data_IF_739383674233
#
_entry.id   IF_739383674233
#
_cell.length_a   1.000
_cell.length_b   1.000
_cell.length_c   1.000
_cell.angle_alpha   90.00
_cell.angle_beta   90.00
_cell.angle_gamma   90.00
#
_symmetry.space_group_name_H-M   'P 1'
#
loop_
_entity.id
_entity.type
_entity.pdbx_description
1 polymer ?
#
# COMPACT_ATOMS: atom_id res chain seq x y z
N UNK A 1 -28.20 -21.32 -17.07
CA UNK A 1 -27.34 -22.22 -16.08
C UNK A 1 -26.42 -20.51 -15.49
N UNK A 2 -27.41 -20.03 -14.75
CA UNK A 2 -26.88 -18.55 -14.28
C UNK A 2 -26.27 -19.15 -12.78
N UNK A 3 -25.41 -18.61 -12.28
CA UNK A 3 -24.45 -19.11 -11.11
C UNK A 3 -23.47 -18.95 -10.48
N UNK A 4 -22.39 -18.72 -11.43
CA UNK A 4 -21.11 -18.70 -11.44
C UNK A 4 -20.42 -17.21 -11.33
N UNK A 5 -20.93 -16.33 -11.51
CA UNK A 5 -20.53 -14.74 -11.09
C UNK A 5 -20.15 -13.72 -10.18
N UNK A 6 -19.91 -14.93 -9.11
CA UNK A 6 -19.90 -13.87 -7.61
C UNK A 6 -18.96 -14.44 -6.65
N UNK A 7 -18.23 -15.51 -6.95
CA UNK A 7 -17.24 -16.99 -6.06
C UNK A 7 -15.89 -16.35 -6.65
N UNK A 8 -15.43 -16.10 -7.44
CA UNK A 8 -14.13 -15.43 -7.76
C UNK A 8 -13.21 -13.97 -7.51
N UNK A 9 -14.40 -13.43 -7.58
CA UNK A 9 -13.93 -11.99 -6.80
C UNK A 9 -13.51 -12.01 -5.38
N UNK A 10 -13.98 -13.09 -4.65
CA UNK A 10 -13.49 -13.53 -3.34
C UNK A 10 -11.76 -13.65 -3.11
N UNK A 11 -11.35 -14.27 -3.69
CA UNK A 11 -10.00 -14.44 -3.90
C UNK A 11 -9.20 -13.13 -4.19
N UNK A 12 -9.51 -11.94 -4.85
CA UNK A 12 -9.06 -10.72 -4.59
C UNK A 12 -9.50 -10.03 -3.53
N UNK A 13 -8.66 -10.18 -2.77
CA UNK A 13 -8.42 -9.35 -0.84
C UNK A 13 -7.86 -8.22 -1.10
N UNK A 14 -8.93 -7.26 -1.78
CA UNK A 14 -9.00 -6.18 -1.68
C UNK A 14 -9.23 -5.69 0.15
N UNK A 15 -8.87 -6.27 0.88
CA UNK A 15 -8.89 -5.90 2.80
C UNK A 15 -8.44 -4.51 2.71
N UNK A 16 -7.69 -4.06 1.67
CA UNK A 16 -6.47 -2.51 2.59
C UNK A 16 -7.77 -1.46 2.04
N UNK A 17 -8.94 -1.65 1.25
CA UNK A 17 -9.51 -0.58 0.56
C UNK A 17 -10.57 -0.09 1.42
N UNK A 18 -10.98 -1.38 1.52
CA UNK A 18 -12.50 -0.62 2.71
C UNK A 18 -12.44 -0.37 4.05
N UNK A 19 -11.07 -0.51 4.55
CA UNK A 19 -10.49 0.06 5.92
C UNK A 19 -10.21 1.69 5.63
N UNK A 20 -9.93 2.19 4.30
CA UNK A 20 -10.55 3.87 4.19
C UNK A 20 -11.30 4.52 4.79
N UNK A 21 -12.79 3.61 4.68
CA UNK A 21 -13.73 4.57 5.34
C UNK A 21 -13.62 4.58 7.00
N UNK A 22 -13.15 3.79 7.56
CA UNK A 22 -12.42 3.62 9.11
C UNK A 22 -11.48 4.14 9.42
N UNK A 23 -10.74 5.02 8.60
CA UNK A 23 -9.19 4.96 9.65
C UNK A 23 -9.37 5.08 11.02
N UNK A 24 -8.84 4.46 11.66
CA UNK A 24 -8.87 4.78 13.14
C UNK A 24 -7.32 5.53 13.31
N UNK A 25 -7.29 6.27 14.43
CA UNK A 25 -5.46 6.89 15.10
C UNK A 25 -5.19 5.23 15.62
N UNK A 26 -5.77 4.22 16.41
CA UNK A 26 -5.19 3.33 16.75
C UNK A 26 -4.41 2.36 15.80
N UNK A 27 -5.20 2.38 14.92
CA UNK A 27 -4.65 1.46 13.58
C UNK A 27 -3.25 2.29 12.70
N UNK A 28 -3.63 3.17 12.18
CA UNK A 28 -2.36 4.58 11.96
C UNK A 28 -1.28 4.34 12.89
N UNK A 29 -1.31 4.69 14.35
CA UNK A 29 -0.09 4.03 15.37
C UNK A 29 0.54 2.92 15.44
N UNK A 30 -0.32 1.67 14.92
CA UNK A 30 0.10 0.30 15.07
C UNK A 30 1.32 0.21 13.64
N UNK A 31 0.32 0.74 12.27
CA UNK A 31 0.82 0.66 11.14
C UNK A 31 2.20 1.41 11.05
N UNK A 32 2.58 2.86 11.58
CA UNK A 32 3.61 3.35 11.89
C UNK A 32 4.63 2.77 12.76
N UNK A 33 4.53 1.91 13.69
CA UNK A 33 5.03 0.95 14.24
C UNK A 33 5.51 -0.20 13.69
N UNK A 34 4.83 -0.61 12.91
CA UNK A 34 5.26 -1.91 12.23
C UNK A 34 6.16 -1.60 11.19
N UNK A 35 5.82 -0.34 10.55
CA UNK A 35 6.74 0.38 9.10
C UNK A 35 8.40 0.52 10.22
N UNK A 36 8.02 0.92 11.13
CA UNK A 36 9.61 1.45 11.78
C UNK A 36 10.09 0.08 11.95
N UNK A 37 9.37 -1.01 12.27
CA UNK A 37 10.29 -2.24 12.96
C UNK A 37 10.68 -2.81 11.44
N UNK A 38 10.14 -2.71 10.66
CA UNK A 38 10.32 -3.31 8.98
C UNK A 38 11.70 -2.78 8.58
N UNK A 39 11.61 -1.51 8.72
CA UNK A 39 12.87 -0.56 8.00
C UNK A 39 14.02 -1.18 8.68
N UNK A 40 13.81 -0.38 10.42
CA UNK A 40 15.01 -0.65 11.35
C UNK A 40 15.69 -2.44 10.80
N UNK A 41 14.94 -3.27 10.94
CA UNK A 41 15.43 -4.89 10.46
C UNK A 41 15.58 -5.15 9.49
N UNK A 42 15.36 -4.59 8.60
CA UNK A 42 16.06 -4.30 7.64
C UNK A 42 17.49 -3.59 7.24
N UNK A 43 18.14 -3.36 8.19
CA UNK A 43 18.93 -2.62 8.13
C UNK A 43 20.33 -3.58 9.14
N UNK A 44 20.30 -4.79 9.26
CA UNK A 44 21.13 -5.63 10.13
C UNK A 44 21.84 -6.18 9.67
N UNK A 45 23.15 -5.98 9.38
CA UNK A 45 24.17 -6.34 9.03
C UNK A 45 24.78 -5.50 7.55
N UNK A 46 26.19 -5.67 7.27
CA UNK A 46 26.92 -4.68 6.29
C UNK A 46 26.41 -4.56 5.05
N UNK A 47 26.31 -5.96 4.42
CA UNK A 47 25.86 -5.52 3.10
C UNK A 47 24.59 -4.68 3.07
N UNK A 48 23.35 -5.36 3.74
CA UNK A 48 21.80 -4.68 3.43
C UNK A 48 21.99 -2.69 4.02
N UNK A 49 22.77 -2.73 4.69
CA UNK A 49 23.45 -1.12 5.04
C UNK A 49 24.05 -0.62 3.54
N UNK A 50 24.77 -1.21 3.10
CA UNK A 50 25.55 -0.87 1.65
C UNK A 50 24.53 -0.35 0.64
N UNK A 51 23.91 -1.54 0.32
CA UNK A 51 22.45 -1.52 -0.19
C UNK A 51 21.93 0.10 -0.27
N UNK A 52 21.16 0.02 1.16
CA UNK A 52 20.62 0.96 1.44
C UNK A 52 20.83 2.26 0.98
N UNK A 53 22.16 2.31 1.74
CA UNK A 53 23.31 3.99 1.36
C UNK A 53 23.34 4.34 -0.10
N UNK A 54 23.85 3.26 -0.95
CA UNK A 54 23.84 3.47 -2.03
C UNK A 54 22.73 3.16 -3.29
N UNK A 55 20.96 2.94 -2.32
CA UNK A 55 19.82 2.96 -3.32
C UNK A 55 19.31 5.00 -2.81
N UNK A 56 19.96 5.18 -1.01
CA UNK A 56 19.12 6.34 -1.33
C UNK A 56 19.88 7.33 -1.85
N UNK A 57 20.99 7.18 -2.15
CA UNK A 57 22.18 7.88 -2.66
C UNK A 57 21.87 8.18 -4.33
N UNK A 58 21.41 7.22 -4.88
CA UNK A 58 20.87 7.44 -6.22
C UNK A 58 19.61 7.76 -6.45
N UNK A 59 18.58 7.56 -5.57
CA UNK A 59 17.25 7.90 -5.43
C UNK A 59 17.33 9.63 -5.23
N UNK A 60 17.91 9.74 -4.10
CA UNK A 60 17.56 10.95 -3.07
C UNK A 60 19.09 12.02 -3.14
N UNK A 61 20.11 11.68 -3.86
CA UNK A 61 21.50 12.11 -3.84
C UNK A 61 21.94 12.48 -2.48
N UNK A 62 20.95 11.59 -1.37
CA UNK A 62 21.94 12.08 -0.14
C UNK A 62 21.56 10.50 0.51
N UNK A 63 22.01 10.31 1.87
CA UNK A 63 21.69 9.57 3.27
C UNK A 63 20.92 9.96 3.62
N UNK A 64 19.94 9.46 4.00
CA UNK A 64 19.10 9.96 4.96
C UNK A 64 18.94 9.28 6.33
N UNK A 65 19.04 10.23 7.71
CA UNK A 65 20.47 9.24 8.68
C UNK A 65 18.61 9.28 9.86
N UNK A 66 18.58 7.71 9.84
CA UNK A 66 17.49 6.97 10.89
C UNK A 66 16.73 7.96 11.67
N UNK A 67 17.07 8.53 12.37
CA UNK A 67 16.68 10.03 13.38
C UNK A 67 15.66 10.38 12.40
N UNK A 68 15.95 11.39 10.94
CA UNK A 68 14.99 12.03 10.15
C UNK A 68 13.77 11.16 9.52
N UNK A 69 14.57 9.96 9.19
CA UNK A 69 13.33 8.94 8.81
C UNK A 69 12.30 8.49 9.75
N UNK A 70 12.59 8.61 11.47
CA UNK A 70 11.98 8.05 12.16
C UNK A 70 10.37 9.46 12.39
N UNK A 71 11.65 10.27 12.25
CA UNK A 71 10.77 11.91 12.71
C UNK A 71 9.53 11.73 11.61
N UNK A 72 9.97 11.68 10.59
CA UNK A 72 9.15 11.99 9.45
C UNK A 72 7.68 10.42 9.13
N UNK A 73 8.10 9.25 9.59
CA UNK A 73 6.63 8.40 9.91
C UNK A 73 6.23 8.71 11.38
N UNK A 74 6.92 9.33 12.68
CA UNK A 74 5.65 9.45 13.57
C UNK A 74 5.33 10.94 12.86
N UNK A 75 5.55 11.46 12.49
CA UNK A 75 4.82 13.05 12.00
C UNK A 75 3.32 12.31 10.98
N UNK A 76 3.05 11.14 10.76
CA UNK A 76 2.63 11.28 9.58
C UNK A 76 1.03 11.43 9.77
N UNK A 77 -0.30 11.93 9.54
CA UNK A 77 -1.26 12.32 10.10
C UNK A 77 -2.23 11.34 9.57
N UNK A 78 -3.50 10.91 10.21
CA UNK A 78 -4.64 10.26 10.07
C UNK A 78 -5.11 10.49 8.48
N UNK A 79 -5.47 12.24 8.40
CA UNK A 79 -5.60 12.91 7.12
C UNK A 79 -4.96 12.73 6.04
N UNK A 80 -3.26 12.44 5.99
CA UNK A 80 -2.49 12.46 5.41
C UNK A 80 -2.95 11.25 4.44
N UNK A 81 -3.21 10.27 5.26
CA UNK A 81 -3.45 8.74 4.80
C UNK A 81 -4.68 8.79 4.14
N UNK A 82 -6.09 9.41 4.63
CA UNK A 82 -7.10 9.54 3.79
C UNK A 82 -6.77 10.28 2.18
N UNK A 83 -6.11 11.36 2.72
CA UNK A 83 -5.75 11.89 1.27
C UNK A 83 -5.10 11.24 0.16
N UNK A 84 -4.05 10.32 1.07
CA UNK A 84 -3.33 9.64 0.02
C UNK A 84 -3.80 8.58 -0.49
N UNK A 85 -4.95 7.87 0.02
CA UNK A 85 -5.83 6.81 -0.42
C UNK A 85 -6.67 7.38 -1.36
N UNK A 86 -7.14 8.24 -1.43
CA UNK A 86 -8.39 8.68 -1.90
C UNK A 86 -7.18 8.98 -3.79
N UNK A 87 -6.05 9.50 -3.36
CA UNK A 87 -5.25 10.27 -4.86
C UNK A 87 -5.01 8.82 -5.32
N UNK A 88 -4.69 8.10 -4.51
CA UNK A 88 -3.78 7.22 -5.24
C UNK A 88 -5.26 5.70 -5.48
N UNK A 89 -6.09 5.62 -4.97
CA UNK A 89 -7.25 4.51 -5.41
C UNK A 89 -8.28 4.65 -5.85
N UNK A 90 -8.74 6.25 -5.66
CA UNK A 90 -9.83 7.01 -6.46
C UNK A 90 -9.53 7.75 -7.91
N UNK A 91 -8.90 8.56 -7.50
CA UNK A 91 -8.25 8.90 -8.38
C UNK A 91 -7.32 8.52 -9.50
N UNK A 92 -6.34 7.26 -8.84
CA UNK A 92 -5.54 7.22 -9.60
C UNK A 92 -5.89 5.91 -10.83
N UNK A 93 -5.25 5.17 -11.77
CA UNK A 93 -5.59 4.49 -12.94
C UNK A 93 -4.40 3.08 -12.08
N UNK A 94 -5.80 2.21 -11.95
CA UNK A 94 -5.25 1.02 -11.49
C UNK A 94 -4.66 -0.06 -12.86
N UNK A 95 -3.76 -0.77 -12.50
CA UNK A 95 -3.27 -1.60 -13.37
C UNK A 95 -3.14 -3.11 -13.30
N UNK A 96 -3.82 -4.40 -13.99
CA UNK A 96 -3.56 -5.93 -13.05
C UNK A 96 -3.30 -6.22 -13.90
N UNK A 97 -2.29 -7.36 -13.88
CA UNK A 97 -1.84 -8.52 -14.91
C UNK A 97 -2.91 -9.50 -14.30
N UNK A 98 -2.89 -10.57 -14.94
CA UNK A 98 -3.72 -11.98 -14.64
C UNK A 98 -2.85 -12.77 -15.15
N UNK A 99 -1.79 -13.97 -14.90
CA UNK A 99 -1.65 -15.36 -15.45
C UNK A 99 -2.50 -16.57 -14.69
N UNK A 100 -2.54 -17.52 -16.24
CA UNK A 100 -3.67 -18.47 -15.92
C UNK A 100 -4.71 -18.44 -16.53
N UNK A 101 -5.68 -19.26 -16.28
CA UNK A 101 -6.94 -19.02 -17.30
C UNK A 101 -7.72 -17.88 -17.03
N UNK A 102 -7.96 -16.84 -17.75
CA UNK A 102 -8.39 -15.09 -17.75
C UNK A 102 -9.89 -15.34 -17.75
N UNK A 103 -10.62 -16.27 -18.46
CA UNK A 103 -12.06 -16.38 -18.03
C UNK A 103 -13.45 -15.82 -17.57
N UNK A 104 -12.70 -15.66 -16.17
CA UNK A 104 -13.36 -15.53 -14.35
C UNK A 104 -12.93 -14.08 -14.23
N UNK A 105 -11.88 -13.68 -14.92
CA UNK A 105 -11.44 -12.59 -14.50
C UNK A 105 -12.33 -10.80 -14.42
N UNK A 106 -12.59 -10.28 -13.73
CA UNK A 106 -13.65 -8.95 -14.05
C UNK A 106 -12.44 -7.94 -15.44
N UNK A 107 -13.58 -7.39 -15.61
CA UNK A 107 -12.90 -6.68 -16.60
C UNK A 107 -12.24 -5.36 -15.76
N UNK A 108 -11.28 -4.10 -16.39
CA UNK A 108 -10.56 -3.09 -15.66
C UNK A 108 -11.62 -2.45 -14.90
N UNK A 109 -12.57 -1.55 -15.70
CA UNK A 109 -13.47 -0.73 -15.41
C UNK A 109 -14.29 -1.47 -13.90
N UNK A 110 -15.38 -2.78 -14.30
CA UNK A 110 -15.60 -3.59 -12.81
C UNK A 110 -14.67 -3.15 -11.71
N UNK A 111 -13.46 -3.47 -11.66
CA UNK A 111 -12.28 -3.62 -10.84
C UNK A 111 -12.57 -1.81 -10.33
N UNK A 112 -12.44 -0.80 -11.34
CA UNK A 112 -12.13 0.49 -10.84
C UNK A 112 -13.79 1.14 -10.17
N UNK A 113 -14.73 0.85 -11.06
CA UNK A 113 -16.21 0.84 -10.18
C UNK A 113 -16.15 0.52 -8.66
N UNK A 114 -16.06 -1.11 -8.30
CA UNK A 114 -15.93 -1.56 -7.01
C UNK A 114 -14.97 -0.60 -6.13
N UNK A 115 -13.90 -0.26 -6.53
CA UNK A 115 -12.99 0.68 -5.72
C UNK A 115 -13.49 2.05 -5.44
N UNK A 116 -13.96 2.69 -6.39
CA UNK A 116 -14.66 4.13 -6.18
C UNK A 116 -15.79 3.51 -5.46
N UNK A 117 -16.57 3.24 -5.26
CA UNK A 117 -18.02 2.96 -4.37
C UNK A 117 -17.41 2.51 -3.08
N UNK A 118 -15.75 1.66 -2.97
CA UNK A 118 -15.50 1.32 -1.27
C UNK A 118 -14.46 2.46 -0.79
N UNK A 119 -14.36 3.30 -1.72
CA UNK A 119 -14.08 4.51 -0.66
C UNK A 119 -15.40 5.42 -0.41
#
# INVERSE_FOLDING_TARGET
>A
MSGCETSQLRNVRLRNVSAAKSIDEATVERAKRSLLTNLLLMLDGSTPVCEDIGRQLLCYGRRIPTPELTARVEAITVDEVKDVVQRIFVQGQISATVVGPTGQWPARDQIQAKLAAMV
#
